data_IF_220304801430
#
_entry.id   IF_220304801430
#
_cell.length_a   1.000
_cell.length_b   1.000
_cell.length_c   1.000
_cell.angle_alpha   90.00
_cell.angle_beta   90.00
_cell.angle_gamma   90.00
#
_symmetry.space_group_name_H-M   'P 1'
#
loop_
_entity.id
_entity.type
_entity.pdbx_description
1 polymer ?
#
# COMPACT_ATOMS: atom_id res chain seq x y z
N UNK A 1 62.38 -13.90 2.84
CA UNK A 1 61.25 -13.70 1.87
C UNK A 1 60.29 -14.40 2.04
N UNK A 2 60.08 -14.52 3.27
CA UNK A 2 58.98 -15.53 3.89
C UNK A 2 57.67 -15.26 4.79
N UNK A 3 58.30 -13.86 5.69
CA UNK A 3 57.42 -13.30 6.33
C UNK A 3 56.54 -12.33 6.04
N UNK A 4 56.51 -11.81 4.73
CA UNK A 4 55.53 -11.45 3.78
C UNK A 4 54.40 -12.22 3.55
N UNK A 5 54.21 -13.06 3.32
CA UNK A 5 53.42 -14.46 3.46
C UNK A 5 52.38 -14.59 4.42
N UNK A 6 52.82 -14.31 5.26
CA UNK A 6 51.97 -14.90 6.86
C UNK A 6 51.08 -13.71 7.51
N UNK A 7 51.44 -12.75 6.88
CA UNK A 7 50.19 -11.56 6.82
C UNK A 7 48.69 -11.76 6.38
N UNK A 8 48.74 -11.93 4.89
CA UNK A 8 48.00 -11.93 4.15
C UNK A 8 46.91 -13.08 5.06
N UNK A 9 47.46 -13.93 5.55
CA UNK A 9 46.63 -15.15 5.27
C UNK A 9 45.71 -15.31 6.60
N UNK A 10 45.54 -13.99 7.81
CA UNK A 10 45.11 -14.31 8.82
C UNK A 10 44.26 -12.93 8.71
N UNK A 11 43.76 -12.36 8.08
CA UNK A 11 42.63 -11.36 7.40
C UNK A 11 41.33 -11.72 7.17
N UNK A 12 41.80 -13.30 6.51
CA UNK A 12 40.65 -14.06 5.84
C UNK A 12 39.77 -15.17 6.62
N UNK A 13 39.90 -14.75 7.91
CA UNK A 13 38.83 -15.54 8.59
C UNK A 13 37.50 -15.41 8.03
N UNK A 14 37.05 -16.07 7.66
CA UNK A 14 35.63 -15.76 7.10
C UNK A 14 34.32 -15.46 8.45
N UNK A 15 33.55 -14.51 8.41
CA UNK A 15 32.63 -14.05 9.53
C UNK A 15 31.68 -15.68 9.64
N UNK A 16 31.44 -16.03 10.90
CA UNK A 16 30.35 -17.07 11.07
C UNK A 16 29.06 -16.93 9.86
N UNK A 17 28.95 -17.81 9.35
CA UNK A 17 27.28 -17.58 8.77
C UNK A 17 26.16 -16.81 9.89
N UNK A 18 25.29 -15.73 9.21
CA UNK A 18 24.62 -15.19 9.77
C UNK A 18 23.91 -16.54 10.39
N UNK A 19 23.31 -16.30 11.62
CA UNK A 19 22.47 -16.57 12.46
C UNK A 19 21.28 -16.79 11.43
N UNK A 20 20.59 -18.18 11.44
CA UNK A 20 19.38 -18.02 10.79
C UNK A 20 18.15 -18.02 11.90
N UNK A 21 17.79 -16.73 12.30
CA UNK A 21 16.73 -15.98 12.68
C UNK A 21 16.40 -15.60 10.93
N UNK A 22 15.14 -16.92 11.03
CA UNK A 22 14.34 -16.93 9.89
C UNK A 22 14.06 -15.72 9.83
N UNK A 23 13.85 -15.01 8.54
CA UNK A 23 13.69 -13.82 7.99
C UNK A 23 11.96 -14.37 7.64
N UNK A 24 11.04 -13.88 8.85
CA UNK A 24 10.07 -13.68 8.64
C UNK A 24 9.65 -13.14 7.46
N UNK A 25 9.33 -14.27 6.14
CA UNK A 25 9.38 -13.35 4.67
C UNK A 25 8.34 -11.99 4.91
N UNK A 26 9.10 -10.98 4.31
CA UNK A 26 8.83 -9.83 4.47
C UNK A 26 7.71 -10.10 3.88
N UNK A 27 6.36 -9.46 3.90
CA UNK A 27 5.16 -9.15 2.84
C UNK A 27 5.33 -9.05 1.58
N UNK A 28 5.16 -10.03 0.71
CA UNK A 28 5.18 -9.80 -1.07
C UNK A 28 4.73 -7.82 -1.07
N UNK A 29 5.43 -6.81 -1.56
CA UNK A 29 4.74 -5.39 -1.59
C UNK A 29 4.18 -5.68 -3.13
N UNK A 30 3.59 -6.86 -3.73
CA UNK A 30 2.49 -7.29 -4.61
C UNK A 30 1.19 -7.55 -3.70
N UNK A 31 1.22 -7.09 -2.87
CA UNK A 31 0.12 -8.03 -1.72
C UNK A 31 -0.90 -6.97 -1.66
N UNK A 32 -1.34 -6.25 -2.60
CA UNK A 32 -2.40 -4.82 -1.60
C UNK A 32 -3.48 -5.66 -1.45
N UNK A 33 -3.39 -5.43 -0.13
CA UNK A 33 -4.63 -6.05 0.97
C UNK A 33 -5.69 -5.02 0.18
N UNK A 34 -6.63 -5.63 -0.36
CA UNK A 34 -7.85 -5.19 -0.48
C UNK A 34 -8.51 -4.55 0.81
N UNK A 35 -8.95 -3.36 0.83
CA UNK A 35 -9.73 -3.15 2.30
C UNK A 35 -11.07 -2.57 1.40
N UNK A 36 -11.64 -2.92 1.97
CA UNK A 36 -13.25 -3.13 1.57
C UNK A 36 -13.81 -1.37 2.35
N UNK A 37 -14.66 -0.69 1.34
CA UNK A 37 -15.08 0.70 2.03
C UNK A 37 -16.11 0.53 2.29
N UNK A 38 -16.70 0.97 3.14
CA UNK A 38 -17.94 0.94 4.54
C UNK A 38 -18.45 1.99 4.32
N UNK A 39 -19.52 2.19 4.77
CA UNK A 39 -21.01 3.03 4.51
C UNK A 39 -20.02 4.68 4.96
N UNK A 40 -19.62 4.43 6.11
CA UNK A 40 -18.59 5.29 7.22
C UNK A 40 -17.77 5.90 6.11
N UNK A 41 -17.41 5.46 5.64
CA UNK A 41 -15.85 5.96 4.31
C UNK A 41 -16.25 6.94 3.75
N UNK A 42 -17.87 6.16 3.12
CA UNK A 42 -18.40 7.20 2.06
C UNK A 42 -18.76 8.47 2.86
N UNK A 43 -19.51 8.70 4.22
CA UNK A 43 -20.05 9.89 4.63
C UNK A 43 -19.29 10.63 5.16
N UNK A 44 -18.09 10.51 5.74
CA UNK A 44 -16.84 10.98 6.07
C UNK A 44 -16.19 11.97 4.40
N UNK A 45 -15.98 10.64 3.38
CA UNK A 45 -15.38 11.62 2.07
C UNK A 45 -16.47 12.66 1.62
N UNK A 46 -18.05 12.68 1.81
CA UNK A 46 -18.50 13.42 1.76
C UNK A 46 -19.06 15.10 1.81
N UNK A 47 -18.18 14.43 3.61
CA UNK A 47 -18.03 16.26 4.12
C UNK A 47 -17.01 16.73 3.43
N UNK A 48 -15.98 16.30 2.77
CA UNK A 48 -14.84 16.81 1.96
C UNK A 48 -15.10 17.08 0.64
N UNK A 49 -16.16 16.00 0.03
CA UNK A 49 -16.55 16.66 -1.24
C UNK A 49 -17.16 17.99 -1.43
N UNK A 50 -18.25 18.13 -0.11
CA UNK A 50 -18.96 19.45 -0.29
C UNK A 50 -18.02 20.61 -0.45
N UNK A 51 -17.12 20.46 0.03
CA UNK A 51 -15.94 21.72 -0.25
C UNK A 51 -15.05 21.96 -1.37
N UNK A 52 -15.20 21.03 -2.55
CA UNK A 52 -14.89 20.22 -3.16
C UNK A 52 -14.91 21.18 -4.91
N UNK A 53 -14.31 21.73 -5.47
CA UNK A 53 -14.78 22.73 -7.12
C UNK A 53 -14.58 21.31 -7.87
N UNK A 54 -16.01 21.86 -8.84
CA UNK A 54 -16.39 21.06 -9.52
C UNK A 54 -15.61 20.09 -10.64
N UNK A 55 -15.68 18.62 -11.02
CA UNK A 55 -14.95 18.22 -12.04
C UNK A 55 -15.15 18.82 -13.35
N UNK A 56 -14.85 17.92 -14.32
CA UNK A 56 -14.44 18.07 -16.01
C UNK A 56 -16.20 18.18 -16.59
N UNK A 57 -17.01 17.00 -15.42
CA UNK A 57 -18.06 16.55 -15.74
C UNK A 57 -19.38 17.61 -15.66
N UNK A 58 -18.42 18.95 -14.30
CA UNK A 58 -19.40 19.71 -13.67
C UNK A 58 -20.60 19.49 -12.94
N UNK A 59 -20.48 18.42 -12.14
CA UNK A 59 -21.30 17.88 -11.38
C UNK A 59 -20.60 18.02 -9.87
N UNK A 60 -21.76 19.46 -9.62
CA UNK A 60 -21.80 19.79 -8.59
C UNK A 60 -21.72 19.10 -6.99
N UNK A 61 -20.68 19.74 -6.09
CA UNK A 61 -20.71 18.52 -4.92
C UNK A 61 -21.72 18.64 -4.49
N UNK A 62 -23.12 19.25 -3.97
CA UNK A 62 -24.38 18.85 -3.11
C UNK A 62 -25.09 18.48 -4.12
N UNK A 63 -24.89 17.54 -5.50
CA UNK A 63 -25.59 16.45 -6.02
C UNK A 63 -24.88 15.46 -5.55
N UNK A 64 -23.44 14.89 -5.32
CA UNK A 64 -22.83 14.10 -5.01
C UNK A 64 -23.58 13.51 -3.37
N UNK A 65 -23.64 14.64 -2.92
CA UNK A 65 -24.89 14.45 -1.30
C UNK A 65 -26.19 13.73 -1.49
N UNK A 66 -26.64 13.38 -2.25
CA UNK A 66 -28.16 13.26 -2.21
C UNK A 66 -27.95 12.27 -2.74
N UNK A 67 -26.93 10.81 -3.26
CA UNK A 67 -26.51 9.66 -3.59
C UNK A 67 -27.07 8.87 -2.21
N UNK A 68 -27.44 7.69 -2.62
CA UNK A 68 -27.48 6.71 -1.28
C UNK A 68 -26.22 6.50 -1.00
N UNK A 69 -25.63 6.08 0.38
CA UNK A 69 -24.16 5.71 0.80
C UNK A 69 -24.31 4.23 0.89
N UNK A 70 -25.06 3.39 0.83
CA UNK A 70 -24.94 2.14 0.48
C UNK A 70 -24.47 2.03 -1.29
N UNK A 71 -25.40 2.48 -1.74
CA UNK A 71 -24.76 2.25 -3.76
C UNK A 71 -23.77 3.27 -3.75
N UNK A 72 -23.43 4.21 -3.29
CA UNK A 72 -21.94 4.76 -3.37
C UNK A 72 -20.99 3.38 -2.57
N UNK A 73 -21.30 2.72 -1.96
CA UNK A 73 -20.55 1.87 -1.13
C UNK A 73 -20.25 0.70 -1.74
N UNK A 74 -21.31 0.22 -2.34
CA UNK A 74 -20.89 -0.61 -3.61
C UNK A 74 -20.01 -0.62 -4.76
N UNK A 75 -20.34 0.71 -4.64
CA UNK A 75 -20.46 1.06 -5.80
C UNK A 75 -18.55 1.20 -6.40
N UNK A 76 -17.94 2.00 -5.04
CA UNK A 76 -16.62 2.16 -5.17
C UNK A 76 -15.62 0.86 -4.83
N UNK A 77 -16.79 -0.11 -3.82
CA UNK A 77 -15.75 -1.42 -4.14
C UNK A 77 -15.69 -2.06 -5.03
N UNK A 78 -16.95 -2.28 -5.59
CA UNK A 78 -17.06 -2.77 -7.50
C UNK A 78 -15.62 -2.30 -8.27
N UNK A 79 -15.30 -1.15 -8.35
CA UNK A 79 -14.31 -0.37 -8.96
C UNK A 79 -12.77 -0.77 -7.84
N UNK A 80 -12.83 -1.00 -7.11
CA UNK A 80 -11.61 -0.97 -6.07
C UNK A 80 -11.21 -2.59 -6.12
N UNK A 81 -12.14 -3.54 -6.25
CA UNK A 81 -12.21 -4.90 -6.57
C UNK A 81 -11.33 -5.30 -7.95
N UNK A 82 -11.65 -4.70 -9.06
CA UNK A 82 -11.69 -4.78 -10.20
C UNK A 82 -9.99 -4.95 -10.79
N UNK A 83 -9.57 -6.00 -11.32
CA UNK A 83 -7.94 -5.83 -11.67
C UNK A 83 -7.71 -4.92 -12.71
N UNK A 84 -7.14 -4.18 -12.44
CA UNK A 84 -6.58 -3.01 -13.32
C UNK A 84 -5.72 -4.11 -14.72
N UNK A 85 -6.31 -4.10 -15.56
CA UNK A 85 -6.18 -4.60 -17.07
C UNK A 85 -5.04 -3.39 -17.65
#
# INVERSE_FOLDING_TARGET
MEDMMNVHRSMFKSPSPPDQNSFQAKGDPNTQSYTPITPENIRYAKTGWRTSAPGYDGVLAPKVARYNDDALTILFNLILASPLE
#
